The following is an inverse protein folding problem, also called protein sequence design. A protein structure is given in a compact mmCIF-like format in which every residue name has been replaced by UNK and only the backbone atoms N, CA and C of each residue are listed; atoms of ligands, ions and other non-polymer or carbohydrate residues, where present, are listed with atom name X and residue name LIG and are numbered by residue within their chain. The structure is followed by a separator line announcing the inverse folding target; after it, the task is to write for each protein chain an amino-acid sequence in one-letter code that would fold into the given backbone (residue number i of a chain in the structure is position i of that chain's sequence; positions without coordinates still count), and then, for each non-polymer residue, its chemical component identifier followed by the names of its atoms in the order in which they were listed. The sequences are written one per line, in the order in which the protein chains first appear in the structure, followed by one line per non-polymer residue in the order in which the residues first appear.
data_IF_953082176367
#
_entry.id   IF_953082176367
#
_cell.length_a   1.000
_cell.length_b   1.000
_cell.length_c   1.000
_cell.angle_alpha   90.00
_cell.angle_beta   90.00
_cell.angle_gamma   90.00
#
_symmetry.space_group_name_H-M   'P 1'
#
loop_
_entity.id
_entity.type
_entity.pdbx_description
1 polymer ?
#
# COMPACT_ATOMS: atom_id res chain seq x y z
N UNK A 1 -4.43 -0.93 -35.99
CA UNK A 1 -4.85 -1.69 -35.10
C UNK A 1 -4.72 -0.95 -33.73
N UNK A 2 -5.56 -0.21 -33.08
CA UNK A 2 -5.18 0.32 -31.98
C UNK A 2 -4.24 -0.47 -30.70
N UNK A 3 -3.36 -0.19 -30.39
CA UNK A 3 -2.51 -0.10 -29.29
C UNK A 3 -3.45 -0.13 -27.99
N UNK A 4 -4.55 -0.73 -27.87
CA UNK A 4 -4.87 -0.55 -26.31
C UNK A 4 -4.27 -0.82 -25.01
N UNK A 5 -3.87 0.23 -24.51
CA UNK A 5 -3.27 0.59 -23.02
C UNK A 5 -4.46 -0.84 -22.62
N UNK A 6 -3.54 -1.16 -21.53
CA UNK A 6 -4.09 -2.42 -20.57
C UNK A 6 -4.84 -1.30 -19.38
N UNK A 7 -3.39 -0.42 -19.24
CA UNK A 7 -4.29 0.84 -18.04
C UNK A 7 -2.84 1.71 -18.56
N UNK A 8 -3.74 2.99 -18.68
CA UNK A 8 -3.64 4.48 -19.33
C UNK A 8 -2.36 5.06 -17.49
N UNK A 9 -3.23 4.49 -16.68
CA UNK A 9 -2.88 5.41 -15.24
C UNK A 9 -3.21 4.20 -14.22
N UNK A 10 -1.76 3.97 -13.32
CA UNK A 10 -1.90 3.67 -12.10
C UNK A 10 -1.89 4.82 -11.32
N UNK A 11 -3.26 4.92 -10.76
CA UNK A 11 -3.08 6.02 -9.64
C UNK A 11 -2.52 5.53 -8.46
N UNK A 12 -1.54 6.56 -7.85
CA UNK A 12 -0.73 6.33 -6.61
C UNK A 12 -2.57 7.05 -5.85
N UNK A 13 -3.35 6.58 -5.60
CA UNK A 13 -4.23 7.49 -4.64
C UNK A 13 -3.53 7.33 -3.13
N UNK A 14 -4.13 8.35 -2.52
CA UNK A 14 -3.65 8.30 -1.36
C UNK A 14 -1.95 8.85 -0.58
N UNK A 15 -1.19 9.72 -1.46
CA UNK A 15 -0.36 10.51 -1.29
C UNK A 15 -1.13 11.89 -1.05
N UNK A 16 -1.70 12.39 0.39
CA UNK A 16 -2.02 13.52 0.97
C UNK A 16 -1.00 14.11 0.55
N UNK A 17 -1.03 15.74 0.60
CA UNK A 17 -0.66 16.83 -0.29
C UNK A 17 0.57 16.84 1.09
N UNK A 18 0.69 16.46 2.32
CA UNK A 18 1.72 16.02 3.56
C UNK A 18 2.28 14.95 2.88
N UNK A 19 2.27 13.82 2.61
CA UNK A 19 2.81 12.61 1.91
C UNK A 19 4.19 13.33 1.03
N UNK A 20 3.35 14.27 0.19
CA UNK A 20 4.25 14.62 -0.97
C UNK A 20 5.34 15.44 -0.58
N UNK A 21 5.30 16.28 0.30
CA UNK A 21 6.28 16.53 0.86
C UNK A 21 7.57 16.58 1.69
N UNK A 22 7.50 15.01 2.04
CA UNK A 22 8.28 14.46 2.78
C UNK A 22 8.88 13.14 2.05
N UNK A 23 8.30 13.34 0.54
CA UNK A 23 9.01 12.46 -0.26
C UNK A 23 9.89 13.15 -1.24
N UNK A 24 9.81 14.09 -1.53
CA UNK A 24 10.72 15.20 -2.00
C UNK A 24 12.07 15.25 -1.19
N UNK A 25 13.00 14.50 -2.04
CA UNK A 25 14.07 14.35 -1.16
C UNK A 25 14.50 15.95 -1.27
N UNK A 26 14.86 16.78 -0.08
CA UNK A 26 15.82 18.01 0.37
C UNK A 26 17.02 17.81 0.05
N UNK A 27 17.79 18.10 -1.58
CA UNK A 27 19.05 17.68 -1.82
C UNK A 27 19.56 18.79 -1.11
N UNK A 28 19.91 18.82 0.60
CA UNK A 28 20.43 19.31 1.57
C UNK A 28 20.96 17.96 2.64
N UNK A 29 22.06 17.64 1.51
CA UNK A 29 23.44 17.15 2.86
C UNK A 29 23.72 17.72 3.96
N UNK A 30 23.38 17.93 5.03
CA UNK A 30 23.94 18.25 6.22
C UNK A 30 23.95 17.40 7.09
N UNK A 31 24.82 16.79 7.46
CA UNK A 31 25.60 16.27 8.67
C UNK A 31 25.91 17.06 9.71
N UNK A 32 24.49 16.34 10.77
CA UNK A 32 25.15 16.61 11.89
C UNK A 32 24.16 16.11 13.01
N UNK A 33 25.04 16.02 14.12
CA UNK A 33 24.66 14.69 14.99
C UNK A 33 23.59 15.39 15.81
N UNK A 34 22.68 15.02 16.03
CA UNK A 34 21.30 15.02 17.52
C UNK A 34 20.52 14.30 17.30
N UNK A 35 19.77 13.17 18.34
CA UNK A 35 18.95 12.37 18.37
C UNK A 35 17.73 12.84 18.83
N UNK A 36 16.74 13.81 17.59
CA UNK A 36 15.51 14.60 18.20
C UNK A 36 14.49 13.38 18.59
N UNK A 37 14.17 13.70 20.08
CA UNK A 37 13.09 12.85 20.45
C UNK A 37 11.58 13.40 19.54
N UNK A 38 11.12 12.35 19.02
CA UNK A 38 9.75 13.13 18.66
C UNK A 38 8.52 12.08 19.22
N UNK A 39 8.27 11.71 20.41
CA UNK A 39 7.12 11.98 21.03
C UNK A 39 6.41 12.94 20.78
N UNK A 40 5.33 12.23 19.79
CA UNK A 40 4.15 12.69 19.63
C UNK A 40 3.65 13.24 17.94
N UNK A 41 3.33 11.90 17.32
CA UNK A 41 2.81 12.03 16.14
C UNK A 41 1.29 11.05 17.06
N UNK A 42 -0.06 11.32 16.83
CA UNK A 42 -1.32 10.50 16.68
C UNK A 42 -1.43 9.25 16.08
N UNK A 43 -0.21 8.22 16.12
CA UNK A 43 -0.36 7.27 15.81
C UNK A 43 -1.98 6.69 15.67
N UNK A 44 -2.93 6.88 14.48
CA UNK A 44 -4.64 6.31 14.29
C UNK A 44 -3.87 5.31 13.24
N UNK A 45 -3.80 4.44 13.78
CA UNK A 45 -3.26 3.00 13.28
C UNK A 45 -1.35 3.32 13.13
N UNK A 46 -0.78 2.01 13.57
CA UNK A 46 0.62 2.46 13.69
C UNK A 46 1.49 1.96 12.97
N UNK A 47 0.88 2.79 11.60
CA UNK A 47 2.25 3.16 10.34
C UNK A 47 3.65 4.04 10.93
N UNK A 48 4.37 4.00 11.34
CA UNK A 48 5.43 4.79 11.28
C UNK A 48 5.94 5.31 9.89
N UNK A 49 5.19 6.52 9.58
CA UNK A 49 4.95 7.48 8.59
C UNK A 49 6.76 7.86 7.97
N UNK A 50 7.42 8.16 8.57
CA UNK A 50 9.19 8.19 8.14
C UNK A 50 9.48 7.23 7.02
N UNK A 51 9.57 7.61 6.24
CA UNK A 51 9.53 6.76 5.39
C UNK A 51 11.01 5.84 5.38
N UNK A 52 12.00 6.67 5.70
CA UNK A 52 13.33 5.89 5.77
C UNK A 52 13.56 4.38 6.68
N UNK A 53 12.05 4.69 7.31
CA UNK A 53 12.16 3.36 8.78
C UNK A 53 11.55 2.38 8.39
N UNK A 54 9.81 2.25 7.24
CA UNK A 54 9.36 1.08 6.95
C UNK A 54 10.26 0.08 5.90
N UNK A 55 10.22 -0.79 6.73
CA UNK A 55 10.53 -2.12 6.01
C UNK A 55 9.77 -2.14 5.04
N UNK A 56 10.42 -2.71 3.58
CA UNK A 56 9.67 -2.64 2.14
C UNK A 56 8.81 -4.05 2.32
N UNK A 57 7.81 -3.88 1.22
CA UNK A 57 6.83 -4.75 1.02
C UNK A 57 7.43 -5.80 0.54
N UNK A 58 7.44 -7.05 0.87
CA UNK A 58 8.09 -8.29 0.58
C UNK A 58 7.14 -9.59 -0.41
N UNK A 59 6.10 -9.45 0.14
CA UNK A 59 4.85 -10.25 -0.27
C UNK A 59 3.44 -9.82 -0.42
N UNK A 60 2.67 -9.71 -1.30
CA UNK A 60 1.12 -9.60 -1.04
C UNK A 60 0.75 -10.97 -1.39
N UNK A 61 -0.50 -11.07 -0.54
CA UNK A 61 -1.82 -11.95 -0.80
C UNK A 61 -3.10 -11.63 -0.81
N UNK A 62 -4.11 -12.32 -1.58
CA UNK A 62 -5.09 -11.64 -1.84
C UNK A 62 -6.38 -12.64 -0.71
N UNK A 63 -7.51 -12.54 -0.03
CA UNK A 63 -8.36 -13.01 0.88
C UNK A 63 -9.41 -13.20 0.09
N UNK A 64 -10.44 -13.82 0.63
CA UNK A 64 -11.86 -14.14 0.47
C UNK A 64 -12.82 -14.35 1.56
N UNK A 65 -12.97 -12.75 1.98
CA UNK A 65 -14.09 -12.97 3.27
C UNK A 65 -15.10 -13.64 3.32
N UNK A 66 -15.60 -13.70 2.21
CA UNK A 66 -16.94 -14.39 2.08
C UNK A 66 -16.73 -15.88 1.99
N UNK A 67 -15.89 -16.55 1.84
CA UNK A 67 -15.65 -17.96 2.78
C UNK A 67 -14.79 -17.73 4.24
N UNK A 68 -15.13 -16.78 4.71
CA UNK A 68 -14.21 -16.58 6.52
C UNK A 68 -12.93 -16.15 6.24
N UNK A 69 -11.80 -16.72 5.47
CA UNK A 69 -10.52 -15.86 5.12
C UNK A 69 -10.11 -14.69 5.49
N UNK A 70 -9.26 -14.56 7.22
CA UNK A 70 -8.57 -13.62 7.73
C UNK A 70 -7.68 -13.15 7.13
N UNK A 71 -6.66 -12.22 7.72
CA UNK A 71 -5.53 -11.49 7.40
C UNK A 71 -4.48 -12.65 7.90
N UNK A 72 -3.43 -13.03 6.56
CA UNK A 72 -2.43 -14.16 7.28
C UNK A 72 -1.77 -13.68 8.29
N UNK A 73 -0.97 -14.64 8.91
CA UNK A 73 0.38 -13.82 10.25
C UNK A 73 1.27 -13.36 9.77
N UNK A 74 1.27 -12.02 10.23
CA UNK A 74 2.45 -10.79 9.50
C UNK A 74 2.38 -10.53 8.49
N UNK A 75 0.98 -10.17 8.10
CA UNK A 75 0.79 -9.43 6.95
C UNK A 75 -0.77 -7.96 7.86
N UNK A 76 -0.17 -7.20 6.61
CA UNK A 76 -1.99 -6.15 7.24
C UNK A 76 -2.75 -6.20 5.81
N UNK A 77 -3.70 -5.64 6.21
CA UNK A 77 -5.07 -6.22 5.29
C UNK A 77 -4.98 -4.55 4.57
N UNK A 78 -5.64 -4.21 3.28
CA UNK A 78 -5.87 -3.44 2.89
C UNK A 78 -7.68 -3.01 2.87
N UNK A 79 -7.97 -2.74 4.19
CA UNK A 79 -9.59 -2.99 3.79
C UNK A 79 -10.29 -1.95 3.37
N UNK A 80 -9.88 -0.86 3.41
CA UNK A 80 -9.90 1.11 3.00
C UNK A 80 -9.20 1.50 2.42
N UNK A 81 -9.58 2.13 0.95
CA UNK A 81 -9.17 3.00 0.59
C UNK A 81 -8.79 4.21 1.28
N UNK A 82 -7.56 5.23 0.98
CA UNK A 82 -7.60 6.30 0.86
C UNK A 82 -8.63 7.55 1.73
N UNK A 83 -9.84 7.24 0.86
CA UNK A 83 -10.73 7.97 1.20
C UNK A 83 -12.05 7.80 1.76
N UNK A 84 -11.60 6.37 2.70
CA UNK A 84 -12.18 6.01 3.61
C UNK A 84 -13.53 4.54 2.67
N UNK A 85 -13.45 4.60 1.89
CA UNK A 85 -14.15 3.41 0.95
C UNK A 85 -13.62 2.28 1.42
N UNK A 86 -14.76 0.86 1.11
CA UNK A 86 -14.34 0.29 0.93
C UNK A 86 -13.09 -0.50 0.10
N UNK A 87 -12.50 -1.33 0.62
CA UNK A 87 -10.94 -1.87 -1.02
C UNK A 87 -11.11 -2.83 -1.56
N UNK A 88 -12.68 -3.61 -0.93
CA UNK A 88 -13.32 -4.86 -1.98
C UNK A 88 -12.62 -4.91 -3.22
N UNK A 89 -11.95 -5.72 -4.07
CA UNK A 89 -11.51 -5.67 -5.40
C UNK A 89 -12.71 -5.92 -6.35
N UNK A 90 -13.86 -6.44 -5.95
CA UNK A 90 -15.11 -6.81 -6.38
C UNK A 90 -16.48 -6.01 -6.18
N UNK A 91 -15.89 -4.75 -5.12
CA UNK A 91 -16.96 -3.86 -5.50
C UNK A 91 -18.19 -3.43 -6.33
N UNK A 92 -19.16 -3.18 -6.08
CA UNK A 92 -20.38 -2.78 -7.02
C UNK A 92 -21.18 -4.03 -7.79
N UNK A 93 -21.16 -5.37 -7.69
CA UNK A 93 -22.04 -6.69 -8.17
C UNK A 93 -22.31 -7.10 -6.43
N UNK A 94 -23.73 -7.92 -7.31
CA UNK A 94 -24.33 -8.38 -6.54
C UNK A 94 -24.16 -9.65 -6.63
N UNK A 95 -23.88 -10.17 -5.10
CA UNK A 95 -23.62 -11.34 -4.42
C UNK A 95 -21.97 -11.98 -4.66
N UNK A 96 -20.98 -10.50 -4.99
CA UNK A 96 -19.37 -10.95 -5.76
C UNK A 96 -18.99 -11.42 -4.00
N UNK A 97 -17.65 -11.45 -4.24
CA UNK A 97 -16.98 -12.29 -3.36
C UNK A 97 -16.35 -11.23 -2.75
N UNK A 98 -16.29 -10.98 -1.39
CA UNK A 98 -15.89 -10.14 -0.75
C UNK A 98 -13.73 -10.41 -0.55
N UNK A 99 -13.16 -10.01 -1.99
CA UNK A 99 -11.95 -9.70 -2.57
C UNK A 99 -10.91 -8.79 -1.69
N UNK A 100 -10.02 -8.88 -0.57
CA UNK A 100 -8.90 -7.46 -0.10
C UNK A 100 -7.85 -8.16 -0.70
N UNK A 101 -6.98 -7.18 -0.27
CA UNK A 101 -5.12 -7.56 -0.55
C UNK A 101 -4.84 -7.31 0.90
N UNK A 102 -4.22 -8.25 1.12
CA UNK A 102 -3.03 -7.94 2.07
C UNK A 102 -1.53 -8.28 1.73
N UNK A 103 -0.80 -7.42 2.57
CA UNK A 103 0.86 -7.12 2.30
C UNK A 103 1.65 -7.75 3.66
N UNK A 104 2.96 -7.77 3.26
CA UNK A 104 3.75 -7.95 4.44
C UNK A 104 5.01 -7.42 3.55
N UNK A 105 5.39 -6.38 5.11
CA UNK A 105 6.55 -5.87 5.77
C UNK A 105 7.86 -6.62 5.92
N UNK A 106 8.68 -6.59 5.70
CA UNK A 106 10.37 -7.53 5.58
C UNK A 106 11.78 -7.39 4.80
N UNK A 107 12.74 -8.16 5.74
CA UNK A 107 13.64 -7.81 4.62
C UNK A 107 14.22 -9.07 4.70
N UNK A 108 13.30 -9.91 4.93
CA UNK A 108 13.97 -11.26 4.78
C UNK A 108 13.79 -11.89 3.73
N UNK A 109 13.23 -11.29 1.78
CA UNK A 109 12.67 -11.37 0.71
C UNK A 109 13.65 -10.46 0.00
N UNK A 110 13.51 -10.08 -1.25
CA UNK A 110 14.05 -8.89 -2.20
C UNK A 110 12.64 -7.94 -1.95
N UNK A 111 12.11 -6.85 -1.93
CA UNK A 111 11.61 -5.81 -1.98
C UNK A 111 10.15 -6.12 -3.34
N UNK A 112 9.46 -6.09 -3.08
CA UNK A 112 8.39 -6.20 -4.68
C UNK A 112 8.79 -4.75 -5.26
N UNK A 113 9.01 -4.58 -6.15
CA UNK A 113 9.42 -3.03 -6.71
C UNK A 113 8.58 -2.48 -8.12
N UNK A 114 7.39 -3.71 -8.64
CA UNK A 114 6.76 -3.39 -9.71
C UNK A 114 5.59 -4.59 -9.52
N UNK A 115 4.36 -4.07 -9.67
CA UNK A 115 3.17 -4.82 -9.71
C UNK A 115 2.16 -4.23 -10.87
N UNK A 116 1.90 -5.63 -11.66
CA UNK A 116 0.88 -5.80 -12.98
C UNK A 116 -0.50 -6.22 -12.83
N UNK A 117 -1.51 -5.64 -13.88
CA UNK A 117 -2.81 -6.62 -13.63
C UNK A 117 -3.11 -6.81 -15.31
N UNK A 118 -2.77 -8.52 -14.74
CA UNK A 118 -2.95 -8.95 -15.91
C UNK A 118 -4.89 -9.31 -16.07
N UNK A 119 -5.09 -8.94 -17.17
CA UNK A 119 -6.90 -9.28 -17.80
C UNK A 119 -6.74 -10.37 -18.72
N UNK A 120 -6.92 -11.59 -18.85
CA UNK A 120 -7.45 -12.34 -19.56
C UNK A 120 -8.76 -12.24 -20.52
N UNK A 121 -9.00 -12.36 -21.59
CA UNK A 121 -9.58 -11.99 -22.13
C UNK A 121 -9.63 -10.99 -23.66
N UNK A 122 -8.54 -10.85 -24.29
CA UNK A 122 -8.63 -10.63 -25.58
C UNK A 122 -7.37 -11.04 -25.95
#
# INVERSE_FOLDING_TARGET
MDDKRIVDYFALVGIGPEIERDLVPNDEYHSSTTPKNHSNTNSLNGYDLTPQYQQPIVDIAVIDRTYGEGTPAGYDIISQTPTGLSANLNHGGLRNHEMYICFRRGRDKSPITDIGVLFEGR
#
